data_IF_330372812782
#
_entry.id   IF_330372812782
#
_cell.length_a   1.000
_cell.length_b   1.000
_cell.length_c   1.000
_cell.angle_alpha   90.00
_cell.angle_beta   90.00
_cell.angle_gamma   90.00
#
_symmetry.space_group_name_H-M   'P 1'
#
loop_
_entity.id
_entity.type
_entity.pdbx_description
1 polymer ?
#
# COMPACT_ATOMS: atom_id res chain seq x y z
N UNK A 1 -15.29 -8.54 21.43
CA UNK A 1 -14.93 -9.70 20.64
C UNK A 1 -14.21 -8.89 19.57
N UNK A 2 -12.89 -8.92 19.80
CA UNK A 2 -11.78 -8.41 18.85
C UNK A 2 -12.30 -9.29 17.64
N UNK A 3 -12.19 -8.82 16.30
CA UNK A 3 -12.65 -9.72 14.83
C UNK A 3 -11.05 -9.65 14.83
N UNK A 4 -9.88 -10.45 15.40
CA UNK A 4 -8.59 -11.37 14.55
C UNK A 4 -9.13 -11.31 13.19
N UNK A 5 -9.06 -10.32 12.14
CA UNK A 5 -9.01 -11.15 11.03
C UNK A 5 -7.89 -12.32 10.54
N UNK A 6 -8.21 -13.18 10.29
CA UNK A 6 -7.04 -14.30 10.23
C UNK A 6 -6.65 -14.22 8.61
N UNK A 7 -5.52 -13.44 8.54
CA UNK A 7 -4.73 -13.26 7.51
C UNK A 7 -4.96 -12.04 6.82
N UNK A 8 -4.86 -10.90 7.61
CA UNK A 8 -4.50 -9.63 6.44
C UNK A 8 -3.62 -10.08 5.10
N UNK A 9 -2.63 -10.21 5.55
CA UNK A 9 -1.51 -11.06 4.46
C UNK A 9 -2.02 -11.44 3.42
N UNK A 10 -2.88 -12.49 3.52
CA UNK A 10 -3.66 -13.42 2.34
C UNK A 10 -4.53 -12.06 1.63
N UNK A 11 -5.38 -11.50 2.46
CA UNK A 11 -6.64 -10.78 2.22
C UNK A 11 -5.97 -9.89 0.99
N UNK A 12 -4.44 -9.14 1.51
CA UNK A 12 -4.08 -7.88 0.23
C UNK A 12 -3.88 -8.75 -0.80
N UNK A 13 -3.42 -10.14 -0.93
CA UNK A 13 -2.99 -10.81 -1.98
C UNK A 13 -4.24 -11.19 -2.94
N UNK A 14 -5.28 -11.31 -2.00
CA UNK A 14 -6.28 -11.32 -2.60
C UNK A 14 -6.97 -10.46 -3.43
N UNK A 15 -6.85 -9.32 -2.79
CA UNK A 15 -7.72 -8.14 -3.43
C UNK A 15 -6.02 -7.65 -4.65
N UNK A 16 -4.88 -7.70 -4.31
CA UNK A 16 -3.95 -7.92 -6.04
C UNK A 16 -4.58 -8.57 -6.63
N UNK A 17 -4.81 -10.04 -6.70
CA UNK A 17 -5.32 -10.86 -8.11
C UNK A 17 -7.01 -10.73 -8.21
N UNK A 18 -7.66 -10.01 -7.48
CA UNK A 18 -8.59 -9.15 -8.17
C UNK A 18 -8.89 -7.80 -8.49
N UNK A 19 -7.87 -7.59 -8.62
CA UNK A 19 -7.48 -5.81 -9.27
C UNK A 19 -6.51 -6.34 -10.91
N UNK A 20 -5.90 -7.38 -10.30
CA UNK A 20 -5.22 -7.36 -11.60
C UNK A 20 -5.65 -7.18 -13.32
N UNK A 21 -4.78 -6.60 -13.73
CA UNK A 21 -5.39 -6.45 -15.24
C UNK A 21 -6.33 -5.26 -15.76
N UNK A 22 -6.50 -4.53 -14.65
CA UNK A 22 -7.70 -3.25 -14.70
C UNK A 22 -6.50 -1.76 -14.63
N UNK A 23 -7.59 -0.55 -15.04
CA UNK A 23 -7.29 0.31 -15.26
C UNK A 23 -6.21 1.00 -13.85
N UNK A 24 -4.94 0.85 -13.14
CA UNK A 24 -4.67 0.96 -11.82
C UNK A 24 -4.95 2.51 -11.70
N UNK A 25 -4.53 2.98 -12.70
CA UNK A 25 -4.30 4.47 -12.16
C UNK A 25 -5.80 5.09 -11.80
N UNK A 26 -6.83 5.00 -13.11
CA UNK A 26 -7.95 5.19 -13.09
C UNK A 26 -8.59 4.53 -11.81
N UNK A 27 -8.48 3.44 -11.17
CA UNK A 27 -9.40 3.12 -10.41
C UNK A 27 -8.73 3.41 -9.28
N UNK A 28 -7.29 3.55 -8.78
CA UNK A 28 -6.97 4.52 -7.83
C UNK A 28 -8.10 5.61 -7.72
N UNK A 29 -7.93 6.66 -8.50
CA UNK A 29 -8.70 7.81 -8.65
C UNK A 29 -10.17 7.71 -8.14
N UNK A 30 -10.80 6.61 -8.60
CA UNK A 30 -11.92 6.53 -8.11
C UNK A 30 -12.42 5.90 -7.36
N UNK A 31 -11.40 5.37 -6.36
CA UNK A 31 -11.32 4.98 -4.79
C UNK A 31 -11.06 6.13 -3.59
N UNK A 32 -10.15 7.40 -4.46
CA UNK A 32 -9.40 8.61 -4.03
C UNK A 32 -10.94 9.38 -3.60
N UNK A 33 -11.57 9.41 -4.89
CA UNK A 33 -12.63 10.46 -4.66
C UNK A 33 -13.81 10.40 -4.70
N UNK A 34 -14.14 9.03 -4.17
CA UNK A 34 -15.40 8.27 -4.02
C UNK A 34 -15.59 7.03 -3.12
N UNK A 35 -14.51 7.53 -1.99
CA UNK A 35 -14.24 6.07 -0.80
C UNK A 35 -16.15 5.80 -0.89
N UNK A 36 -16.08 4.24 -0.53
CA UNK A 36 -16.67 3.68 -0.12
C UNK A 36 -17.40 3.39 1.53
N UNK A 37 -18.56 3.17 1.97
CA UNK A 37 -18.73 3.23 3.19
C UNK A 37 -17.85 1.72 4.17
N UNK A 38 -17.25 1.14 3.65
CA UNK A 38 -16.39 0.33 4.07
C UNK A 38 -15.02 0.62 4.00
N UNK A 39 -13.93 1.35 5.12
CA UNK A 39 -12.85 2.17 5.24
C UNK A 39 -11.81 0.86 5.53
N UNK A 40 -12.15 -0.59 5.48
CA UNK A 40 -11.50 -1.37 5.23
C UNK A 40 -11.22 -1.97 4.06
N UNK A 41 -12.23 -2.13 3.43
CA UNK A 41 -12.11 -2.60 1.61
C UNK A 41 -11.65 -1.36 1.22
N UNK A 42 -11.80 -0.46 1.09
CA UNK A 42 -10.62 0.87 0.21
C UNK A 42 -9.64 1.04 0.70
N UNK A 43 -9.15 0.75 2.00
CA UNK A 43 -7.30 0.52 2.42
C UNK A 43 -7.11 -0.84 1.47
N UNK A 44 -7.52 -1.93 1.50
CA UNK A 44 -7.42 -3.09 0.85
C UNK A 44 -7.31 -2.48 -0.52
N UNK A 45 -8.17 -1.69 -1.23
CA UNK A 45 -8.28 -1.89 -2.69
C UNK A 45 -7.51 -0.43 -2.90
N UNK A 46 -7.45 0.37 -2.08
CA UNK A 46 -6.58 1.37 -2.88
C UNK A 46 -4.52 1.12 -2.78
N UNK A 47 -4.39 0.49 -1.41
CA UNK A 47 -2.74 -0.71 -1.49
C UNK A 47 -2.69 -1.38 -2.42
N UNK A 48 -3.35 -2.60 -2.91
CA UNK A 48 -3.51 -3.99 -4.26
C UNK A 48 -3.25 -2.80 -5.42
N UNK A 49 -3.87 -1.64 -5.69
CA UNK A 49 -3.75 -1.00 -7.02
C UNK A 49 -2.81 -0.41 -7.16
N UNK A 50 -1.89 0.61 -5.61
CA UNK A 50 -0.81 1.14 -5.96
C UNK A 50 0.20 -0.16 -5.91
N UNK A 51 0.24 -0.86 -5.11
CA UNK A 51 1.23 -2.08 -5.31
C UNK A 51 1.60 -2.71 -6.67
N UNK A 52 0.31 -3.12 -7.55
CA UNK A 52 0.01 -3.18 -9.06
C UNK A 52 0.34 -2.32 -9.71
N UNK A 53 0.16 -1.41 -9.58
CA UNK A 53 0.53 -0.16 -10.48
C UNK A 53 2.13 0.34 -10.07
N UNK A 54 2.72 0.40 -9.44
CA UNK A 54 4.27 0.71 -9.36
C UNK A 54 4.85 -0.72 -9.66
N UNK A 55 4.58 -2.26 -10.09
CA UNK A 55 5.13 -3.22 -10.31
C UNK A 55 4.95 -3.11 -12.04
N UNK A 56 3.70 -2.37 -12.29
CA UNK A 56 3.48 -2.40 -13.93
C UNK A 56 4.70 -1.39 -13.96
N UNK A 57 4.57 -0.24 -13.48
CA UNK A 57 5.19 0.82 -14.02
C UNK A 57 6.91 0.51 -13.51
N UNK A 58 7.24 -0.77 -13.64
CA UNK A 58 8.62 -0.98 -12.85
C UNK A 58 9.54 -0.19 -12.20
N UNK A 59 8.68 0.40 -11.44
CA UNK A 59 9.38 1.51 -10.39
C UNK A 59 10.03 0.57 -9.12
N UNK A 60 10.97 1.58 -8.59
CA UNK A 60 11.37 1.08 -7.52
C UNK A 60 10.86 1.13 -5.85
N UNK A 61 10.24 1.79 -5.73
CA UNK A 61 9.67 2.33 -4.89
C UNK A 61 8.08 2.44 -4.61
N UNK A 62 7.11 1.99 -3.87
CA UNK A 62 6.32 3.22 -3.49
C UNK A 62 5.80 3.28 -2.24
N UNK A 63 5.65 4.62 -1.73
CA UNK A 63 6.05 5.80 -0.62
C UNK A 63 4.24 6.34 -0.29
N UNK A 64 3.98 6.24 0.69
CA UNK A 64 3.00 6.72 0.96
C UNK A 64 3.50 7.53 2.52
N UNK A 65 3.02 8.52 2.58
CA UNK A 65 3.44 9.66 3.22
C UNK A 65 2.71 10.65 3.92
N UNK A 66 2.38 10.38 5.16
CA UNK A 66 1.86 11.61 6.23
C UNK A 66 2.36 12.37 6.47
N UNK A 67 1.91 14.21 6.33
CA UNK A 67 3.11 15.17 7.18
C UNK A 67 1.35 16.08 7.80
N UNK A 68 1.64 16.39 8.94
CA UNK A 68 0.44 17.01 9.63
C UNK A 68 -0.61 15.98 9.23
N UNK A 69 -1.33 16.80 8.20
CA UNK A 69 -2.50 16.93 7.57
C UNK A 69 -2.66 16.09 6.13
N UNK A 70 -1.14 16.64 5.79
CA UNK A 70 -1.57 16.45 4.00
C UNK A 70 -0.83 15.10 3.69
N UNK A 71 -1.75 14.43 2.91
CA UNK A 71 -1.30 13.22 2.63
C UNK A 71 -0.80 13.03 0.69
N UNK A 72 0.32 12.37 0.98
CA UNK A 72 1.20 11.83 0.01
C UNK A 72 1.71 10.71 -0.51
N UNK A 73 1.05 10.36 -1.83
CA UNK A 73 1.52 9.15 -2.27
C UNK A 73 2.61 8.99 -3.89
N UNK A 74 3.15 8.30 -3.55
CA UNK A 74 4.03 8.53 -4.91
C UNK A 74 4.78 7.59 -5.06
N UNK A 75 4.91 7.08 -6.88
CA UNK A 75 5.42 5.94 -6.84
C UNK A 75 7.10 6.39 -7.68
N UNK A 76 8.13 5.94 -7.31
CA UNK A 76 9.72 6.69 -7.29
C UNK A 76 10.52 5.25 -8.40
N UNK A 77 10.69 6.06 -9.56
CA UNK A 77 11.63 5.42 -10.57
C UNK A 77 13.04 5.77 -10.28
N UNK A 78 13.85 5.65 -11.41
CA UNK A 78 15.54 5.53 -10.98
C UNK A 78 15.86 7.62 -10.77
N UNK A 79 15.06 8.19 -12.22
CA UNK A 79 14.91 9.41 -12.87
C UNK A 79 14.00 10.13 -11.68
N UNK A 80 12.67 9.71 -11.70
CA UNK A 80 11.52 10.59 -11.90
C UNK A 80 10.91 9.44 -10.43
N UNK A 81 9.91 10.61 -10.14
CA UNK A 81 8.73 10.65 -9.19
C UNK A 81 7.08 10.73 -9.92
N UNK A 82 6.06 9.79 -9.84
CA UNK A 82 4.83 10.12 -10.27
C UNK A 82 4.27 9.95 -8.83
N UNK A 83 2.91 11.27 -8.94
CA UNK A 83 2.64 11.27 -7.86
C UNK A 83 0.92 11.05 -8.02
N UNK A 84 0.34 9.89 -7.17
CA UNK A 84 -0.55 9.04 -7.02
C UNK A 84 -1.64 10.39 -6.22
N UNK A 85 -3.08 10.14 -6.91
CA UNK A 85 -3.98 10.86 -6.15
C UNK A 85 -4.17 10.32 -4.99
N UNK A 86 -3.74 10.83 -3.33
CA UNK A 86 -3.64 10.31 -1.71
C UNK A 86 -4.85 10.26 -1.64
N UNK A 87 -5.15 8.76 -0.74
CA UNK A 87 -6.62 8.71 -0.21
C UNK A 87 -6.88 9.20 0.73
N UNK A 88 -8.04 9.60 0.94
CA UNK A 88 -8.62 10.44 2.39
C UNK A 88 -7.56 9.66 3.84
N UNK A 89 -7.72 10.57 4.66
CA UNK A 89 -7.36 10.24 5.77
C UNK A 89 -7.54 9.21 6.50
N UNK A 90 -9.08 8.89 6.78
CA UNK A 90 -9.43 7.74 7.25
C UNK A 90 -8.69 6.15 6.52
N UNK A 91 -8.80 6.15 5.73
CA UNK A 91 -8.37 5.03 4.49
C UNK A 91 -6.70 5.23 4.40
N UNK A 92 -6.01 6.01 4.49
CA UNK A 92 -4.61 5.70 4.77
C UNK A 92 -4.11 5.47 6.04
N UNK A 93 -4.93 5.98 7.41
CA UNK A 93 -4.51 5.77 8.67
C UNK A 93 -4.79 3.99 8.74
N UNK A 94 -5.79 3.67 8.12
CA UNK A 94 -6.54 1.98 8.12
C UNK A 94 -5.05 1.69 7.10
N UNK A 95 -4.65 2.19 6.08
CA UNK A 95 -3.88 1.19 5.01
C UNK A 95 -2.27 0.80 6.13
N UNK A 96 -1.89 2.33 6.83
CA UNK A 96 -0.61 1.73 7.93
C UNK A 96 -1.52 1.43 8.80
N UNK A 97 -2.01 0.78 9.28
CA UNK A 97 -2.57 -0.52 10.73
C UNK A 97 -3.14 -1.53 10.17
N UNK A 98 -3.45 -1.83 8.49
CA UNK A 98 -3.13 -3.12 8.10
C UNK A 98 -1.54 -3.40 7.68
N UNK A 99 -1.07 -2.65 7.00
CA UNK A 99 0.45 -3.24 7.07
C UNK A 99 1.30 -3.80 8.54
N UNK A 100 0.73 -3.04 9.38
CA UNK A 100 1.80 -3.15 10.42
C UNK A 100 0.78 -4.49 10.95
N UNK A 101 -0.09 -4.65 11.18
CA UNK A 101 -1.13 -5.92 10.89
C UNK A 101 -0.09 -7.06 10.77
N UNK A 102 0.10 -6.52 9.40
CA UNK A 102 0.95 -7.99 8.35
C UNK A 102 2.32 -8.30 8.73
N UNK A 103 2.77 -7.14 8.99
CA UNK A 103 4.49 -7.12 9.26
C UNK A 103 4.34 -7.09 10.97
N UNK A 104 3.68 -7.84 11.70
CA UNK A 104 3.89 -7.73 13.60
C UNK A 104 4.18 -7.00 13.87
N UNK A 105 3.86 -5.75 13.34
CA UNK A 105 5.20 -4.47 14.06
C UNK A 105 4.01 -3.69 15.13
N UNK A 106 4.47 -3.92 16.25
CA UNK A 106 4.36 -3.11 17.51
C UNK A 106 5.06 -1.79 17.70
N UNK A 107 6.30 -2.09 17.42
CA UNK A 107 6.91 -0.54 17.25
C UNK A 107 6.93 0.57 16.52
N UNK A 108 7.04 1.73 16.80
CA UNK A 108 6.77 3.14 16.08
C UNK A 108 7.52 2.76 14.69
N UNK A 109 8.26 1.99 14.58
CA UNK A 109 9.37 2.25 13.45
C UNK A 109 9.83 0.49 13.60
N UNK A 110 9.93 0.06 11.96
CA UNK A 110 10.00 -1.30 11.43
C UNK A 110 10.55 -1.44 9.94
N UNK A 111 10.87 -2.23 9.59
CA UNK A 111 11.82 -2.92 8.23
C UNK A 111 11.54 -4.25 8.09
N UNK A 112 11.11 -4.81 7.50
CA UNK A 112 11.25 -6.26 7.16
C UNK A 112 10.73 -6.66 5.45
N UNK A 113 11.33 -7.72 5.14
CA UNK A 113 10.57 -8.36 3.59
C UNK A 113 9.27 -8.74 4.11
N UNK A 114 8.55 -8.70 3.00
CA UNK A 114 7.03 -9.49 2.89
C UNK A 114 7.09 -10.14 1.52
N UNK A 115 7.19 -11.43 1.34
CA UNK A 115 6.61 -12.13 0.25
C UNK A 115 5.26 -11.77 -0.30
N UNK A 116 4.98 -11.09 -1.22
CA UNK A 116 3.60 -10.78 -1.79
C UNK A 116 3.37 -12.03 -3.18
N UNK A 117 2.46 -12.57 -3.14
CA UNK A 117 1.87 -14.14 -3.79
C UNK A 117 1.13 -13.17 -5.12
N UNK A 118 1.58 -13.16 -6.45
CA UNK A 118 0.61 -12.56 -7.64
C UNK A 118 0.06 -13.59 -8.42
N UNK A 119 -0.72 -14.04 -8.01
CA UNK A 119 -1.37 -15.51 -9.29
C UNK A 119 -0.49 -16.35 -9.34
N UNK A 120 0.55 -16.69 -10.21
CA UNK A 120 1.47 -17.99 -10.87
C UNK A 120 2.77 -17.41 -10.49
N UNK A 121 3.04 -16.26 -9.27
CA UNK A 121 4.12 -15.36 -9.31
C UNK A 121 4.20 -14.94 -7.77
N UNK A 122 5.88 -14.37 -7.65
CA UNK A 122 5.90 -14.18 -6.21
C UNK A 122 7.03 -13.19 -6.14
N UNK A 123 6.80 -12.14 -5.44
CA UNK A 123 7.91 -10.82 -5.62
C UNK A 123 8.11 -10.84 -4.33
N UNK A 124 9.23 -10.59 -3.88
CA UNK A 124 9.66 -10.02 -2.49
C UNK A 124 10.17 -8.73 -2.52
N UNK A 125 9.41 -7.89 -1.33
CA UNK A 125 9.75 -6.88 -1.53
C UNK A 125 9.68 -6.26 0.09
N UNK A 126 10.62 -5.15 0.02
CA UNK A 126 10.75 -4.38 1.30
C UNK A 126 10.17 -3.31 2.08
N UNK A 127 9.28 -4.00 2.93
CA UNK A 127 8.05 -3.09 4.01
C UNK A 127 9.14 -2.34 4.78
N UNK A 128 8.67 -0.85 4.73
CA UNK A 128 9.24 -0.10 5.80
C UNK A 128 8.39 0.85 6.55
N UNK A 129 8.07 0.50 7.84
CA UNK A 129 6.91 1.77 8.04
C UNK A 129 7.65 2.69 9.52
N UNK A 130 7.41 3.85 9.70
CA UNK A 130 7.87 4.93 10.43
C UNK A 130 7.01 5.93 10.60
N UNK A 131 6.63 5.65 12.41
CA UNK A 131 5.82 6.74 13.12
C UNK A 131 6.86 7.57 13.84
N UNK A 132 6.41 8.62 13.22
CA UNK A 132 6.57 10.23 14.46
C UNK A 132 5.53 11.09 14.81
N UNK A 133 5.72 11.72 15.70
CA UNK A 133 4.29 12.70 16.39
C UNK A 133 3.82 13.45 14.78
N UNK A 134 4.91 14.03 14.21
CA UNK A 134 4.42 14.90 13.07
C UNK A 134 3.84 14.33 11.98
N UNK A 135 4.41 13.00 11.71
CA UNK A 135 4.68 12.08 10.02
C UNK A 135 4.47 10.59 10.15
N UNK A 136 3.99 10.08 9.69
CA UNK A 136 3.60 8.18 9.31
C UNK A 136 4.53 8.32 7.90
N UNK A 137 4.62 7.06 7.56
CA UNK A 137 5.07 6.91 6.35
C UNK A 137 5.42 5.29 6.26
N UNK A 138 5.00 5.21 5.31
CA UNK A 138 4.72 3.44 4.54
C UNK A 138 5.59 3.36 3.09
N UNK A 139 6.79 2.64 3.13
CA UNK A 139 7.44 2.59 1.95
C UNK A 139 7.83 1.05 1.53
N UNK A 140 7.04 0.60 0.49
CA UNK A 140 7.10 -0.63 -0.05
C UNK A 140 8.16 -0.47 -1.01
N UNK A 141 9.36 -1.04 -0.68
CA UNK A 141 10.75 -1.13 -2.25
C UNK A 141 10.89 -2.48 -2.94
N UNK A 142 10.21 -2.18 -4.03
CA UNK A 142 10.49 -3.55 -4.96
C UNK A 142 11.90 -3.70 -5.48
N UNK A 143 12.24 -4.89 -5.90
CA UNK A 143 13.27 -5.56 -6.35
C UNK A 143 13.66 -5.26 -7.70
N UNK A 144 14.75 -4.78 -8.73
CA UNK A 144 15.00 -4.53 -9.99
C UNK A 144 14.68 -5.46 -10.90
N UNK A 145 13.44 -5.07 -11.31
CA UNK A 145 12.63 -5.49 -12.38
C UNK A 145 13.19 -5.76 -13.91
N UNK A 146 14.26 -5.36 -14.09
CA UNK A 146 14.80 -4.56 -15.18
C UNK A 146 15.62 -5.74 -15.80
#
# INVERSE_FOLDING_TARGET
MEIHDPNLHLKLMEMCDCYLGTDYAATIQQVADTPSKDLQEDAFRYLALAILLTLTEKALQLALKRKHDKITVTIKHDAEKIALRPPTRPVFDKIIAIMRGILHLDEDKGSLQLTLGLKNDQIEVQVKIERTPDKETLKIKFPDLT
#
